data_IF_285501083225
#
_entry.id   IF_285501083225
#
_cell.length_a   1.000
_cell.length_b   1.000
_cell.length_c   1.000
_cell.angle_alpha   90.00
_cell.angle_beta   90.00
_cell.angle_gamma   90.00
#
_symmetry.space_group_name_H-M   'P 1'
#
loop_
_entity.id
_entity.type
_entity.pdbx_description
1 polymer ?
#
# COMPACT_ATOMS: atom_id res chain seq x y z
N UNK A 1 40.28 18.28 -1.61
CA UNK A 1 39.42 18.45 -0.22
C UNK A 1 41.24 18.16 0.61
N UNK A 2 40.91 19.58 1.68
CA UNK A 2 42.36 19.96 2.23
C UNK A 2 42.05 20.14 3.56
N UNK A 3 42.40 18.43 4.09
CA UNK A 3 42.12 18.20 5.43
C UNK A 3 43.21 18.72 6.48
N UNK A 4 44.60 18.42 6.15
CA UNK A 4 45.55 19.14 6.52
C UNK A 4 45.57 20.54 6.82
N UNK A 5 44.45 21.92 6.61
CA UNK A 5 44.33 22.79 6.70
C UNK A 5 43.18 22.98 8.23
N UNK A 6 42.82 21.95 8.46
CA UNK A 6 41.84 21.99 9.82
C UNK A 6 42.86 21.73 11.03
N UNK A 7 42.43 22.21 12.09
CA UNK A 7 42.89 22.18 13.70
C UNK A 7 41.76 21.69 14.39
N UNK A 8 42.11 20.41 15.63
CA UNK A 8 41.49 20.32 16.20
C UNK A 8 41.18 22.12 17.21
N UNK A 9 40.05 21.84 18.10
CA UNK A 9 39.26 23.17 18.55
C UNK A 9 38.76 24.58 17.46
N UNK A 10 39.14 24.14 15.85
CA UNK A 10 38.97 25.13 14.84
C UNK A 10 37.18 25.40 15.30
N UNK A 11 36.88 26.72 15.75
CA UNK A 11 35.45 27.03 14.86
C UNK A 11 35.23 27.55 13.75
N UNK A 12 33.77 27.12 12.91
CA UNK A 12 33.37 27.55 11.76
C UNK A 12 31.90 28.24 12.02
N UNK A 13 31.97 29.85 11.36
CA UNK A 13 30.11 30.18 11.47
C UNK A 13 29.63 29.52 10.82
N UNK A 14 29.47 28.39 10.17
CA UNK A 14 28.13 27.46 9.25
C UNK A 14 28.96 26.57 8.43
N UNK A 15 28.09 25.28 8.13
CA UNK A 15 29.09 24.41 7.13
C UNK A 15 29.49 24.60 5.95
N UNK A 16 28.94 25.58 5.32
CA UNK A 16 30.18 26.63 4.25
C UNK A 16 30.73 27.21 4.33
N UNK A 17 31.06 27.77 5.74
CA UNK A 17 32.63 28.30 5.94
C UNK A 17 33.52 26.80 6.04
N UNK A 18 33.35 25.88 6.85
CA UNK A 18 33.84 24.70 7.28
C UNK A 18 34.32 24.22 5.42
N UNK A 19 33.22 23.72 4.76
CA UNK A 19 33.55 23.56 3.05
C UNK A 19 34.36 24.73 2.54
N UNK A 20 34.63 25.83 2.55
CA UNK A 20 35.29 26.44 1.93
C UNK A 20 36.55 26.24 2.35
N UNK A 21 36.86 26.25 3.90
CA UNK A 21 37.87 26.02 4.15
C UNK A 21 38.60 24.49 3.38
N UNK A 22 37.92 23.58 3.25
CA UNK A 22 38.33 22.43 3.00
C UNK A 22 38.19 22.35 1.27
N UNK A 23 38.32 23.43 0.64
CA UNK A 23 37.91 23.60 -0.54
C UNK A 23 37.34 22.38 -1.37
N UNK A 24 36.18 22.49 -0.85
CA UNK A 24 34.93 21.69 -1.06
C UNK A 24 33.38 22.74 -1.54
N UNK A 25 32.37 22.09 -2.51
CA UNK A 25 31.47 22.40 -3.23
C UNK A 25 30.23 22.37 -2.00
N UNK A 26 29.23 22.90 -0.95
CA UNK A 26 28.20 22.65 -0.29
C UNK A 26 27.47 21.57 -1.33
N UNK A 27 26.91 20.97 -0.88
CA UNK A 27 25.89 20.06 -1.52
C UNK A 27 24.31 20.48 -1.68
N UNK A 28 24.16 20.86 -2.65
CA UNK A 28 22.87 21.22 -3.20
C UNK A 28 21.59 20.11 -2.46
N UNK A 29 20.68 21.01 -1.88
CA UNK A 29 19.48 19.49 -1.32
C UNK A 29 19.63 19.07 -0.42
N UNK A 30 18.76 18.54 0.76
CA UNK A 30 19.30 18.57 2.10
C UNK A 30 19.79 16.82 2.14
N UNK A 31 19.09 15.96 1.02
CA UNK A 31 19.72 14.41 0.88
C UNK A 31 20.61 14.44 0.87
N UNK A 32 21.23 15.27 -0.22
CA UNK A 32 22.73 15.26 -0.75
C UNK A 32 23.82 16.41 0.26
N UNK A 33 23.32 17.24 1.21
CA UNK A 33 23.79 17.79 2.17
C UNK A 33 24.00 16.69 3.07
N UNK A 34 23.44 16.10 3.81
CA UNK A 34 23.28 14.80 4.60
C UNK A 34 24.74 13.78 4.36
N UNK A 35 24.25 13.64 3.18
CA UNK A 35 25.54 12.41 2.80
C UNK A 35 26.99 13.21 2.56
N UNK A 36 27.04 13.96 2.09
CA UNK A 36 28.27 15.57 2.01
C UNK A 36 28.91 15.20 3.68
N UNK A 37 28.09 15.65 4.92
CA UNK A 37 28.40 15.44 5.88
C UNK A 37 28.54 14.20 6.94
N UNK A 38 27.95 12.78 5.99
CA UNK A 38 28.40 11.74 6.46
C UNK A 38 29.71 11.44 5.69
N UNK A 39 30.22 11.38 4.74
CA UNK A 39 31.55 11.54 3.96
C UNK A 39 32.20 12.44 4.79
N UNK A 40 31.81 13.50 5.11
CA UNK A 40 33.26 14.81 5.85
C UNK A 40 33.42 13.66 7.13
N UNK A 41 32.61 13.13 8.11
CA UNK A 41 32.37 12.67 9.75
C UNK A 41 33.74 11.33 9.13
N UNK A 42 33.91 10.97 8.15
CA UNK A 42 35.35 10.04 7.97
C UNK A 42 36.42 10.91 8.02
N UNK A 43 36.51 11.77 8.21
CA UNK A 43 38.00 12.53 7.94
C UNK A 43 37.85 13.50 9.27
N UNK A 44 37.12 14.05 9.94
CA UNK A 44 37.30 14.63 11.41
C UNK A 44 36.16 14.64 11.91
N UNK A 45 35.54 14.82 13.24
CA UNK A 45 34.24 14.66 13.72
C UNK A 45 34.31 16.39 14.37
N UNK A 46 32.88 16.65 14.44
CA UNK A 46 32.73 17.76 15.04
C UNK A 46 31.40 18.13 15.64
N UNK A 47 31.32 18.91 16.83
CA UNK A 47 30.08 19.05 17.63
C UNK A 47 29.15 20.58 16.74
N UNK A 48 27.96 20.80 16.64
CA UNK A 48 27.48 22.09 16.19
C UNK A 48 26.79 22.83 17.67
N UNK A 49 27.65 24.13 18.27
CA UNK A 49 27.02 24.78 19.12
C UNK A 49 26.31 25.95 18.45
N UNK A 50 25.08 26.07 18.63
CA UNK A 50 24.03 26.77 18.38
C UNK A 50 24.16 27.58 17.02
N UNK A 51 24.95 28.41 16.36
CA UNK A 51 25.05 28.12 14.95
C UNK A 51 26.72 27.56 14.22
N UNK A 52 27.67 27.33 15.14
CA UNK A 52 28.51 27.59 14.75
C UNK A 52 29.38 25.89 15.25
N UNK A 53 30.19 25.59 14.29
CA UNK A 53 30.78 23.91 14.29
C UNK A 53 31.95 23.93 14.74
N UNK A 54 32.26 23.18 15.67
CA UNK A 54 33.74 22.86 16.51
C UNK A 54 34.42 21.61 15.71
N UNK A 55 35.21 21.67 15.81
CA UNK A 55 36.42 20.53 15.09
C UNK A 55 36.92 19.91 16.82
N UNK A 56 35.88 18.16 16.68
CA UNK A 56 36.97 17.93 17.96
C UNK A 56 37.76 16.99 17.67
N UNK A 57 37.88 16.15 16.60
CA UNK A 57 39.08 15.10 16.51
C UNK A 57 38.91 15.57 15.09
N UNK A 58 40.18 14.88 14.71
CA UNK A 58 40.90 14.59 13.11
C UNK A 58 41.40 13.28 13.27
N UNK A 59 41.16 12.43 12.17
CA UNK A 59 41.38 11.37 12.23
C UNK A 59 43.19 11.12 11.53
N UNK A 60 43.86 10.62 12.23
CA UNK A 60 45.30 10.25 11.10
C UNK A 60 44.71 9.19 9.63
N UNK A 61 44.13 8.24 9.96
CA UNK A 61 43.56 7.85 9.13
C UNK A 61 41.92 7.72 8.76
N UNK A 62 41.47 7.61 7.32
CA UNK A 62 40.07 7.99 6.66
C UNK A 62 39.25 6.90 7.28
N UNK A 63 38.45 7.19 8.02
CA UNK A 63 37.26 6.09 8.62
C UNK A 63 36.62 5.70 7.54
N UNK A 64 36.76 4.42 7.37
CA UNK A 64 36.08 3.16 6.33
C UNK A 64 34.65 3.48 5.83
N UNK A 65 34.51 3.26 4.77
CA UNK A 65 32.92 4.13 4.30
C UNK A 65 31.53 3.23 4.70
N UNK A 66 31.08 3.48 5.63
CA UNK A 66 30.02 2.92 6.10
C UNK A 66 29.24 2.51 4.24
N UNK A 67 29.46 1.51 3.74
CA UNK A 67 28.40 1.63 2.91
C UNK A 67 26.77 0.75 3.65
N UNK A 68 26.14 1.55 3.70
CA UNK A 68 24.84 0.21 4.36
C UNK A 68 23.95 -0.21 2.71
N UNK A 69 24.65 0.37 2.35
CA UNK A 69 23.94 -0.51 0.63
C UNK A 69 24.54 -2.04 0.21
N UNK A 70 25.69 -2.34 0.69
CA UNK A 70 25.99 -3.63 0.73
C UNK A 70 25.39 -5.00 2.17
N UNK A 71 24.95 -4.01 2.97
CA UNK A 71 24.37 -5.02 4.19
C UNK A 71 22.85 -4.98 4.09
N UNK A 72 22.50 -4.17 3.02
CA UNK A 72 20.87 -4.46 2.68
C UNK A 72 20.79 -5.69 1.38
N UNK A 73 21.60 -6.78 1.53
CA UNK A 73 21.21 -7.66 0.60
C UNK A 73 21.10 -7.72 -0.81
N UNK A 74 22.27 -6.45 -1.43
CA UNK A 74 21.75 -5.82 -2.79
C UNK A 74 22.95 -6.13 -3.01
N UNK A 75 22.98 -7.28 -4.48
CA UNK A 75 23.81 -8.03 -5.05
C UNK A 75 24.56 -6.77 -6.14
N UNK A 76 25.16 -6.81 -7.16
CA UNK A 76 25.69 -6.49 -8.22
C UNK A 76 24.25 -6.42 -9.22
N UNK A 77 23.99 -5.35 -10.19
CA UNK A 77 22.61 -5.21 -10.62
C UNK A 77 21.43 -4.30 -10.08
N UNK A 78 21.71 -4.10 -8.50
CA UNK A 78 20.06 -3.62 -7.74
C UNK A 78 20.27 -2.06 -8.50
N UNK A 79 20.33 -1.62 -9.63
CA UNK A 79 20.07 -0.37 -10.51
C UNK A 79 18.50 -1.03 -11.13
N UNK A 80 18.30 -2.17 -11.07
CA UNK A 80 17.21 -2.81 -11.49
C UNK A 80 15.75 -2.97 -10.58
N UNK A 81 14.63 -2.82 -10.70
CA UNK A 81 13.64 -2.68 -9.76
C UNK A 81 13.32 -4.32 -9.92
N UNK A 82 14.23 -5.22 -9.00
CA UNK A 82 14.33 -6.42 -8.74
C UNK A 82 12.32 -6.61 -7.25
N UNK A 83 11.23 -6.29 -7.91
CA UNK A 83 10.41 -6.31 -7.13
C UNK A 83 10.56 -8.06 -7.25
N UNK A 84 10.79 -8.02 -5.55
CA UNK A 84 10.78 -9.85 -5.20
C UNK A 84 9.47 -11.00 -5.35
N UNK A 85 8.15 -10.09 -5.83
CA UNK A 85 7.44 -10.51 -6.10
C UNK A 85 6.48 -10.57 -7.30
N UNK A 86 7.56 -10.46 -8.08
CA UNK A 86 7.36 -10.11 -9.82
C UNK A 86 7.26 -11.64 -10.26
N UNK A 87 8.47 -12.50 -10.28
CA UNK A 87 8.66 -13.49 -10.71
C UNK A 87 7.00 -14.64 -10.58
N UNK A 88 6.52 -14.20 -9.22
CA UNK A 88 5.66 -14.87 -8.68
C UNK A 88 4.22 -14.04 -9.43
N UNK A 89 3.84 -12.47 -9.13
CA UNK A 89 2.94 -12.76 -9.42
C UNK A 89 2.88 -12.64 -10.94
N UNK A 90 3.39 -12.45 -11.88
CA UNK A 90 3.30 -12.14 -13.44
C UNK A 90 2.79 -13.36 -14.15
N UNK A 91 3.59 -14.94 -13.26
CA UNK A 91 3.44 -15.95 -13.93
C UNK A 91 1.81 -16.39 -13.23
N UNK A 92 1.43 -15.97 -11.98
CA UNK A 92 -0.30 -16.37 -11.82
C UNK A 92 -1.04 -15.83 -12.53
N UNK A 93 -0.52 -14.30 -12.99
CA UNK A 93 -1.34 -13.52 -13.45
C UNK A 93 -2.02 -14.40 -15.10
N UNK A 94 -0.63 -14.14 -15.80
CA UNK A 94 -0.35 -14.82 -17.19
C UNK A 94 -1.28 -16.87 -17.18
N UNK A 95 -1.39 -17.45 -16.28
CA UNK A 95 -1.59 -18.21 -15.63
C UNK A 95 -3.50 -18.69 -16.04
N UNK A 96 -3.43 -17.40 -14.76
CA UNK A 96 -5.42 -16.75 -14.82
C UNK A 96 -5.77 -16.83 -15.78
N UNK A 97 -5.33 -15.75 -17.09
CA UNK A 97 -5.33 -15.15 -18.00
C UNK A 97 -5.81 -16.18 -19.26
N UNK A 98 -4.55 -17.21 -19.30
CA UNK A 98 -4.79 -18.38 -19.66
C UNK A 98 -6.07 -19.17 -19.91
N UNK A 99 -6.18 -19.70 -18.23
CA UNK A 99 -7.03 -20.00 -17.92
C UNK A 99 -8.90 -19.78 -18.59
N UNK A 100 -8.84 -18.48 -17.76
CA UNK A 100 -10.09 -17.70 -18.24
C UNK A 100 -10.17 -17.74 -19.58
N UNK A 101 -9.28 -17.71 -20.52
CA UNK A 101 -9.42 -17.84 -22.14
C UNK A 101 -9.96 -18.58 -22.46
N UNK A 102 -9.97 -20.09 -21.72
CA UNK A 102 -10.26 -21.07 -22.20
C UNK A 102 -12.04 -21.52 -21.89
N UNK A 103 -12.46 -20.82 -20.61
CA UNK A 103 -13.45 -21.11 -19.79
C UNK A 103 -14.67 -20.05 -20.31
N UNK A 104 -13.80 -18.66 -20.81
CA UNK A 104 -15.02 -17.59 -21.80
C UNK A 104 -13.78 -16.52 -22.86
N UNK A 105 -14.85 -16.17 -23.33
CA UNK A 105 -14.76 -15.84 -24.55
C UNK A 105 -14.56 -14.11 -24.14
N UNK A 106 -14.36 -13.52 -23.01
CA UNK A 106 -14.17 -12.29 -22.56
C UNK A 106 -12.48 -12.09 -22.64
N UNK A 107 -12.06 -10.89 -23.68
CA UNK A 107 -10.56 -10.16 -23.40
C UNK A 107 -10.71 -9.60 -22.41
N UNK A 108 -11.55 -8.39 -21.60
CA UNK A 108 -11.66 -7.24 -21.13
C UNK A 108 -12.00 -8.20 -19.79
N UNK A 109 -10.71 -7.45 -18.90
CA UNK A 109 -10.98 -7.84 -17.07
C UNK A 109 -10.86 -7.32 -16.34
N UNK A 110 -11.97 -6.80 -15.44
CA UNK A 110 -11.66 -5.55 -14.37
C UNK A 110 -11.73 -6.19 -12.97
N UNK A 111 -10.31 -5.70 -12.36
CA UNK A 111 -9.90 -6.04 -11.32
C UNK A 111 -9.97 -4.72 -10.19
N UNK A 112 -10.67 -4.88 -9.28
CA UNK A 112 -9.78 -3.77 -8.02
C UNK A 112 -8.22 -4.38 -7.69
N UNK A 113 -7.47 -3.13 -7.32
CA UNK A 113 -6.00 -3.90 -6.76
C UNK A 113 -6.00 -4.88 -5.23
N UNK A 114 -7.53 -4.90 -5.01
CA UNK A 114 -7.60 -6.24 -3.87
C UNK A 114 -7.92 -7.59 -4.26
N UNK A 115 -9.02 -7.40 -5.67
CA UNK A 115 -9.55 -8.60 -6.19
C UNK A 115 -8.24 -9.08 -7.11
N UNK A 116 -7.09 -8.22 -7.40
CA UNK A 116 -5.84 -8.96 -8.16
C UNK A 116 -5.11 -9.53 -6.73
N UNK A 117 -4.93 -8.78 -5.35
CA UNK A 117 -3.96 -9.11 -4.22
C UNK A 117 -4.71 -10.64 -4.02
N UNK A 118 -5.88 -11.12 -4.08
CA UNK A 118 -6.55 -12.13 -3.41
C UNK A 118 -6.45 -13.01 -4.34
N UNK A 119 -6.16 -12.90 -5.61
CA UNK A 119 -5.97 -13.80 -6.95
C UNK A 119 -4.82 -14.53 -6.65
N UNK A 120 -3.82 -13.65 -6.93
CA UNK A 120 -2.70 -13.72 -6.50
C UNK A 120 -2.22 -14.49 -5.06
N UNK A 121 -2.92 -14.47 -3.95
CA UNK A 121 -2.76 -15.06 -2.64
C UNK A 121 -1.57 -13.92 -2.16
N UNK A 122 -1.57 -12.65 -2.64
CA UNK A 122 -0.85 -12.02 -1.09
C UNK A 122 -1.84 -11.59 -0.19
N UNK A 123 -3.10 -11.90 -0.12
CA UNK A 123 -4.07 -11.81 0.87
C UNK A 123 -4.96 -12.58 0.80
N UNK A 124 -5.60 -12.97 1.92
CA UNK A 124 -6.87 -13.47 1.57
C UNK A 124 -8.36 -13.50 1.58
N UNK A 125 -9.19 -14.48 1.78
CA UNK A 125 -10.73 -13.68 1.60
C UNK A 125 -10.99 -12.85 3.22
N UNK A 126 -10.21 -13.11 4.41
CA UNK A 126 -11.07 -12.38 5.30
C UNK A 126 -10.13 -10.71 5.48
N UNK A 127 -8.88 -10.57 4.45
CA UNK A 127 -8.54 -9.29 4.63
C UNK A 127 -9.44 -8.22 3.64
N UNK A 128 -10.11 -8.91 2.58
CA UNK A 128 -11.09 -7.73 1.84
C UNK A 128 -12.19 -7.23 2.79
N UNK A 129 -13.14 -8.27 3.92
CA UNK A 129 -14.08 -8.00 4.67
C UNK A 129 -13.10 -7.37 6.20
N UNK A 130 -12.28 -7.27 6.32
CA UNK A 130 -11.74 -6.52 7.97
C UNK A 130 -11.34 -5.46 7.40
N UNK A 131 -10.73 -5.43 6.31
CA UNK A 131 -9.46 -4.13 5.74
C UNK A 131 -10.38 -2.58 6.03
N UNK A 132 -12.26 -1.87 5.95
CA UNK A 132 -13.25 -1.47 5.60
C UNK A 132 -13.85 -1.51 7.66
N UNK A 133 -13.86 -2.51 7.98
CA UNK A 133 -14.28 -2.58 9.55
C UNK A 133 -13.14 -3.14 10.64
N UNK A 134 -12.26 -2.37 10.61
CA UNK A 134 -10.93 -2.55 11.65
C UNK A 134 -11.80 -2.63 13.07
N UNK A 135 -12.67 -1.94 13.11
CA UNK A 135 -13.29 -1.44 14.77
C UNK A 135 -13.92 -3.37 15.18
N UNK A 136 -14.52 -3.71 14.38
CA UNK A 136 -15.20 -5.07 14.49
C UNK A 136 -14.32 -6.26 14.32
N UNK A 137 -13.49 -6.01 13.51
CA UNK A 137 -12.69 -7.12 13.47
C UNK A 137 -11.52 -6.79 14.96
N UNK A 138 -11.45 -5.77 15.02
CA UNK A 138 -9.96 -6.03 16.98
C UNK A 138 -11.51 -6.06 17.44
N UNK A 139 -13.32 -6.19 18.22
CA UNK A 139 -14.12 -6.73 18.84
C UNK A 139 -14.09 -8.19 18.56
N UNK A 140 -14.38 -8.47 16.98
CA UNK A 140 -13.56 -9.96 16.76
C UNK A 140 -12.75 -10.84 17.63
N UNK A 141 -11.06 -10.19 17.20
CA UNK A 141 -10.13 -10.48 18.29
C UNK A 141 -10.04 -10.13 19.88
N UNK A 142 -10.83 -9.64 20.28
CA UNK A 142 -10.67 -8.76 21.64
C UNK A 142 -11.89 -9.93 22.29
N UNK A 143 -12.83 -11.01 21.53
CA UNK A 143 -13.60 -12.04 22.39
C UNK A 143 -13.09 -13.06 22.02
N UNK A 144 -11.54 -13.57 21.82
CA UNK A 144 -11.25 -14.11 21.61
C UNK A 144 -10.34 -14.04 22.82
N UNK A 145 -9.82 -15.53 23.65
CA UNK A 145 -8.59 -16.07 24.86
C UNK A 145 -7.33 -14.81 25.00
N UNK A 146 -7.05 -13.85 23.54
CA UNK A 146 -5.65 -13.16 23.50
C UNK A 146 -6.02 -11.66 22.76
N UNK A 147 -6.59 -11.12 23.73
CA UNK A 147 -6.83 -9.71 23.44
C UNK A 147 -5.92 -8.81 22.26
N UNK A 148 -6.13 -8.23 21.48
CA UNK A 148 -4.86 -8.05 20.31
C UNK A 148 -5.21 -6.63 20.54
N UNK A 149 -3.59 -5.65 20.26
CA UNK A 149 -4.37 -3.83 20.30
C UNK A 149 -4.67 -3.16 18.75
N UNK A 150 -5.57 -2.07 19.11
CA UNK A 150 -6.01 -1.60 17.91
C UNK A 150 -4.87 -1.00 16.97
N UNK A 151 -3.73 -0.83 17.76
CA UNK A 151 -2.29 -0.70 17.14
C UNK A 151 -1.39 -1.51 16.02
N UNK A 152 -1.79 -2.84 16.91
CA UNK A 152 -1.06 -3.92 16.02
C UNK A 152 -2.12 -4.09 14.77
N UNK A 153 -3.44 -3.85 14.57
CA UNK A 153 -4.00 -4.09 13.84
C UNK A 153 -3.73 -3.16 13.24
N UNK A 154 -3.63 -1.97 12.90
CA UNK A 154 -3.75 -1.17 12.10
C UNK A 154 -2.49 -0.94 11.29
N UNK A 155 -1.04 -1.43 12.35
CA UNK A 155 -0.14 -1.63 11.71
C UNK A 155 0.02 -2.51 10.45
N UNK A 156 -0.34 -3.94 10.34
CA UNK A 156 -0.65 -4.85 9.68
C UNK A 156 -1.33 -4.09 8.51
N UNK A 157 -2.45 -3.49 9.02
CA UNK A 157 -3.19 -3.45 7.61
C UNK A 157 -2.35 -2.40 6.74
N UNK A 158 -1.80 -0.98 7.27
CA UNK A 158 -0.62 -0.11 7.01
C UNK A 158 0.53 -0.77 6.19
N UNK A 159 0.92 -1.79 6.79
CA UNK A 159 2.13 -2.05 5.77
C UNK A 159 1.85 -3.08 4.38
N UNK A 160 0.42 -4.65 5.13
CA UNK A 160 -0.34 -4.84 3.41
C UNK A 160 -0.21 -3.84 2.49
N UNK A 161 -0.90 -2.84 2.96
CA UNK A 161 -1.49 -1.89 1.68
C UNK A 161 -0.47 -0.89 1.67
N UNK A 162 0.92 -1.00 1.91
CA UNK A 162 1.93 -0.57 1.21
C UNK A 162 2.90 -0.90 0.21
N UNK A 163 2.26 -2.32 0.56
CA UNK A 163 2.98 -3.26 -0.38
C UNK A 163 1.98 -3.95 -2.02
N UNK A 164 0.62 -3.89 -1.41
CA UNK A 164 0.14 -4.34 -2.56
C UNK A 164 -0.44 -3.75 -3.65
N UNK A 165 -0.51 -1.90 -3.62
CA UNK A 165 -0.16 -1.29 -4.93
C UNK A 165 0.73 -1.41 -5.50
N UNK A 166 1.91 -1.13 -4.94
CA UNK A 166 2.90 -0.61 -5.84
C UNK A 166 3.40 -1.99 -6.35
N UNK A 167 3.24 -2.89 -5.74
CA UNK A 167 3.59 -4.44 -6.35
C UNK A 167 3.00 -5.00 -7.51
N UNK A 168 1.96 -4.97 -7.37
CA UNK A 168 0.06 -5.50 -8.63
C UNK A 168 0.76 -4.09 -9.64
N UNK A 169 0.76 -3.05 -9.13
CA UNK A 169 0.75 -2.13 -10.32
C UNK A 169 2.09 -2.13 -11.35
N UNK A 170 3.22 -2.88 -10.47
CA UNK A 170 4.69 -3.25 -11.45
C UNK A 170 4.95 -4.33 -11.81
N UNK A 171 4.02 -5.63 -11.60
CA UNK A 171 3.50 -6.48 -12.40
C UNK A 171 3.04 -6.42 -13.71
N UNK A 172 2.10 -5.69 -13.70
CA UNK A 172 0.61 -5.28 -14.99
C UNK A 172 1.67 -4.58 -15.91
N UNK A 173 2.57 -3.21 -15.41
CA UNK A 173 3.42 -2.74 -16.33
C UNK A 173 4.53 -3.55 -17.13
N UNK A 174 4.61 -4.40 -15.82
CA UNK A 174 5.78 -5.32 -16.58
C UNK A 174 5.62 -6.24 -18.08
N UNK A 175 4.29 -7.09 -17.49
CA UNK A 175 3.31 -7.63 -18.62
C UNK A 175 2.78 -6.81 -19.81
N UNK A 176 2.63 -5.53 -19.65
CA UNK A 176 2.60 -4.36 -20.32
C UNK A 176 3.64 -3.85 -21.26
N UNK A 177 4.73 -3.98 -20.98
CA UNK A 177 6.09 -4.30 -21.41
C UNK A 177 6.26 -5.32 -22.15
N UNK A 178 5.97 -6.46 -21.95
CA UNK A 178 6.24 -7.48 -22.20
C UNK A 178 5.39 -7.75 -23.53
N UNK A 179 4.34 -7.15 -23.78
CA UNK A 179 3.41 -7.02 -25.24
C UNK A 179 2.17 -8.03 -24.62
N UNK A 180 1.87 -8.53 -23.52
CA UNK A 180 0.98 -9.96 -22.85
C UNK A 180 -0.21 -9.09 -22.92
N UNK A 181 -0.15 -7.85 -22.02
CA UNK A 181 -1.53 -7.26 -21.88
C UNK A 181 -1.34 -5.92 -22.14
N UNK A 182 -2.58 -5.41 -22.38
CA UNK A 182 -2.82 -3.54 -22.02
C UNK A 182 -3.60 -3.40 -20.88
N UNK A 183 -3.24 -2.26 -20.06
CA UNK A 183 -4.33 -1.91 -19.07
C UNK A 183 -4.05 -0.35 -18.61
N UNK A 184 -5.09 0.20 -18.36
CA UNK A 184 -5.32 1.29 -17.68
C UNK A 184 -5.98 1.08 -16.44
N UNK A 185 -5.56 2.03 -15.72
CA UNK A 185 -6.60 2.79 -14.52
C UNK A 185 -7.35 3.63 -14.15
N UNK A 186 -8.78 3.46 -14.03
CA UNK A 186 -10.15 4.19 -14.37
C UNK A 186 -10.64 3.92 -13.08
N UNK A 187 -12.17 4.70 -13.56
CA UNK A 187 -13.19 4.72 -12.25
C UNK A 187 -14.37 3.46 -13.48
N UNK A 188 -14.84 2.51 -12.45
CA UNK A 188 -15.93 1.92 -13.08
C UNK A 188 -16.96 1.89 -12.49
N UNK A 189 -17.89 2.43 -13.03
CA UNK A 189 -19.59 2.73 -13.31
C UNK A 189 -20.33 1.43 -12.75
N UNK A 190 -20.91 1.51 -11.71
CA UNK A 190 -21.76 -0.01 -11.46
C UNK A 190 -23.39 0.90 -11.33
N UNK A 191 -24.39 0.44 -12.38
CA UNK A 191 -25.79 0.89 -12.87
C UNK A 191 -26.71 -0.06 -11.91
N UNK A 192 -27.70 0.76 -11.44
CA UNK A 192 -29.09 0.06 -11.08
C UNK A 192 -28.98 -1.06 -12.20
N UNK A 193 -29.84 -2.46 -11.39
CA UNK A 193 -30.03 -3.32 -11.80
C UNK A 193 -31.22 -2.99 -12.69
N UNK A 194 -31.86 -3.49 -14.07
CA UNK A 194 -33.41 -3.12 -14.48
C UNK A 194 -33.65 -4.33 -13.95
N UNK A 195 -35.09 -4.05 -13.72
CA UNK A 195 -36.16 -5.45 -13.42
C UNK A 195 -36.46 -6.72 -14.10
N UNK A 196 -35.95 -5.99 -15.26
CA UNK A 196 -35.95 -7.18 -16.71
C UNK A 196 -34.35 -8.05 -17.33
N UNK A 197 -33.46 -7.58 -16.57
CA UNK A 197 -32.22 -8.30 -16.89
C UNK A 197 -31.41 -8.98 -15.74
N UNK A 198 -30.78 -10.46 -16.26
CA UNK A 198 -30.20 -10.83 -14.99
C UNK A 198 -28.90 -10.41 -15.11
N UNK A 199 -28.24 -9.85 -16.39
CA UNK A 199 -27.23 -9.35 -16.31
C UNK A 199 -26.55 -7.71 -15.93
N UNK A 200 -25.73 -7.88 -15.35
CA UNK A 200 -25.49 -6.15 -14.77
C UNK A 200 -24.84 -5.42 -16.40
N UNK A 201 -25.20 -5.95 -17.48
CA UNK A 201 -24.40 -5.27 -18.91
C UNK A 201 -25.08 -3.97 -19.02
N UNK A 202 -25.14 -2.94 -17.99
CA UNK A 202 -24.28 -1.56 -18.15
C UNK A 202 -23.24 -1.01 -17.79
N UNK A 203 -22.83 -1.94 -16.98
CA UNK A 203 -21.50 -1.53 -16.27
C UNK A 203 -20.48 -0.96 -16.69
N UNK A 204 -19.56 -0.27 -16.83
CA UNK A 204 -18.67 0.43 -17.83
C UNK A 204 -17.94 1.17 -17.04
N UNK A 205 -16.49 1.78 -17.79
CA UNK A 205 -15.25 2.21 -17.11
C UNK A 205 -16.21 4.15 -17.82
N UNK A 206 -16.25 4.83 -16.68
CA UNK A 206 -15.93 6.40 -16.97
C UNK A 206 -15.02 6.71 -17.97
N UNK A 207 -16.00 7.71 -19.01
CA UNK A 207 -15.16 8.33 -20.08
C UNK A 207 -14.46 9.28 -19.68
N UNK A 208 -14.17 10.13 -20.57
CA UNK A 208 -13.10 11.05 -20.13
C UNK A 208 -13.36 12.38 -19.43
N UNK A 209 -14.89 12.40 -20.07
CA UNK A 209 -15.54 13.68 -19.27
C UNK A 209 -16.21 13.33 -17.81
N UNK A 210 -16.36 12.48 -17.68
CA UNK A 210 -16.58 11.59 -16.73
C UNK A 210 -15.95 11.57 -15.54
N UNK A 211 -14.83 11.18 -15.79
CA UNK A 211 -13.60 10.77 -14.82
C UNK A 211 -13.04 12.06 -14.59
N UNK A 212 -13.25 13.17 -15.69
CA UNK A 212 -13.12 14.49 -15.33
C UNK A 212 -13.97 15.53 -14.18
N UNK A 213 -15.58 15.12 -14.37
CA UNK A 213 -16.08 15.35 -13.24
C UNK A 213 -16.45 14.83 -11.68
N UNK A 214 -15.59 13.62 -11.81
CA UNK A 214 -15.71 12.55 -10.23
C UNK A 214 -14.55 13.19 -9.73
N UNK A 215 -12.99 13.15 -10.58
CA UNK A 215 -11.98 14.14 -10.08
C UNK A 215 -12.21 15.62 -9.86
N UNK A 216 -13.21 16.19 -10.22
CA UNK A 216 -13.69 17.96 -10.24
C UNK A 216 -14.20 17.61 -8.56
N UNK A 217 -15.17 16.36 -8.33
CA UNK A 217 -16.06 16.43 -6.63
C UNK A 217 -15.02 15.92 -6.04
N UNK A 218 -14.18 15.10 -6.11
CA UNK A 218 -12.94 14.80 -4.88
C UNK A 218 -12.19 15.74 -4.68
N UNK A 219 -11.89 16.53 -5.60
CA UNK A 219 -11.30 17.66 -5.17
C UNK A 219 -12.00 18.59 -3.96
N UNK A 220 -12.95 18.94 -4.90
CA UNK A 220 -13.92 20.03 -4.19
C UNK A 220 -14.14 19.77 -2.58
N UNK A 221 -14.16 18.12 -2.50
CA UNK A 221 -14.57 17.65 -1.07
C UNK A 221 -13.47 18.14 -0.42
N UNK A 222 -11.85 17.28 -0.61
CA UNK A 222 -11.12 17.76 0.40
C UNK A 222 -10.78 19.06 0.66
N UNK A 223 -10.90 20.27 -0.32
CA UNK A 223 -10.85 21.35 -0.26
C UNK A 223 -11.61 21.90 1.17
N UNK A 224 -12.64 21.45 0.65
CA UNK A 224 -14.73 21.99 1.83
C UNK A 224 -14.13 21.07 3.13
N UNK A 225 -13.49 20.13 2.97
CA UNK A 225 -13.05 19.51 4.53
C UNK A 225 -12.32 20.01 5.19
N UNK A 226 -11.00 20.54 4.74
CA UNK A 226 -9.99 21.03 4.23
C UNK A 226 -9.16 20.00 4.84
N UNK A 227 -8.77 19.08 4.70
CA UNK A 227 -7.92 17.80 4.26
C UNK A 227 -6.90 17.86 3.20
N UNK A 228 -5.53 17.35 3.76
CA UNK A 228 -4.98 16.77 2.44
C UNK A 228 -5.48 15.35 1.98
N UNK A 229 -5.08 14.40 1.26
CA UNK A 229 -4.97 13.08 0.56
C UNK A 229 -3.76 12.17 2.18
N UNK A 230 -3.01 13.10 1.97
CA UNK A 230 -2.12 12.30 3.34
C UNK A 230 -3.05 12.41 4.34
N UNK A 231 -3.55 13.08 4.82
CA UNK A 231 -4.57 13.18 6.04
C UNK A 231 -5.40 12.15 5.84
N UNK A 232 -6.39 12.33 5.15
CA UNK A 232 -7.31 11.49 4.45
C UNK A 232 -6.66 9.77 4.33
N UNK A 233 -5.81 9.77 4.10
CA UNK A 233 -5.97 8.63 4.43
C UNK A 233 -4.72 7.55 5.43
N UNK A 234 -4.43 8.79 6.12
CA UNK A 234 -4.06 8.29 7.63
C UNK A 234 -5.13 7.58 8.37
N UNK A 235 -6.23 8.73 8.38
CA UNK A 235 -7.39 8.72 9.35
C UNK A 235 -8.80 8.25 8.92
N UNK A 236 -8.71 6.65 9.45
CA UNK A 236 -9.88 5.91 8.42
C UNK A 236 -10.86 6.73 9.39
N UNK A 237 -11.92 7.45 9.73
CA UNK A 237 -13.20 7.76 10.14
C UNK A 237 -13.07 9.07 9.41
N UNK A 238 -11.87 9.81 8.94
CA UNK A 238 -12.39 10.95 8.17
C UNK A 238 -12.03 10.68 6.33
N UNK A 239 -11.53 9.73 6.28
CA UNK A 239 -11.97 9.01 4.82
C UNK A 239 -13.38 8.19 4.81
N UNK A 240 -13.71 7.58 5.73
CA UNK A 240 -15.11 7.57 5.64
C UNK A 240 -16.28 8.75 5.54
N UNK A 241 -15.94 9.93 6.02
CA UNK A 241 -16.33 10.95 5.97
C UNK A 241 -16.17 11.32 4.78
N UNK A 242 -15.29 11.44 4.18
CA UNK A 242 -14.70 11.68 2.57
C UNK A 242 -15.58 11.17 1.51
N UNK A 243 -15.54 9.84 1.52
CA UNK A 243 -16.00 9.10 0.60
C UNK A 243 -17.62 8.97 0.52
N UNK A 244 -18.09 9.06 1.96
CA UNK A 244 -19.54 9.54 1.70
C UNK A 244 -20.04 10.95 1.58
N UNK A 245 -19.59 11.80 1.16
CA UNK A 245 -19.62 12.72 0.70
C UNK A 245 -19.46 12.83 -0.88
N UNK A 246 -18.21 12.49 -1.35
CA UNK A 246 -17.95 12.29 -2.32
C UNK A 246 -18.88 11.09 -3.38
N UNK A 247 -18.99 10.08 -2.67
CA UNK A 247 -20.23 9.49 -3.49
C UNK A 247 -21.72 10.00 -3.78
N UNK A 248 -21.93 11.05 -3.01
CA UNK A 248 -23.78 11.33 -2.75
C UNK A 248 -23.71 12.32 -3.58
N UNK A 249 -22.09 13.50 -4.21
CA UNK A 249 -21.97 14.21 -4.82
C UNK A 249 -21.96 13.85 -5.94
N UNK A 250 -21.08 12.64 -6.51
CA UNK A 250 -20.76 11.96 -7.83
C UNK A 250 -22.50 11.92 -8.20
N UNK A 251 -22.81 10.50 -7.59
CA UNK A 251 -24.35 10.51 -7.94
C UNK A 251 -25.34 11.69 -8.28
N UNK A 252 -25.16 13.08 -7.73
CA UNK A 252 -25.83 13.68 -8.01
C UNK A 252 -25.07 14.13 -9.25
N UNK A 253 -24.33 14.69 -9.40
CA UNK A 253 -23.63 15.03 -10.75
C UNK A 253 -23.97 14.36 -11.69
N UNK A 254 -24.05 12.78 -11.26
CA UNK A 254 -23.96 11.94 -12.85
C UNK A 254 -25.62 12.24 -12.84
N UNK A 255 -26.63 12.19 -12.41
CA UNK A 255 -28.19 12.62 -12.41
C UNK A 255 -28.11 13.78 -13.09
N UNK A 256 -28.14 15.32 -12.82
CA UNK A 256 -27.77 16.64 -13.17
C UNK A 256 -27.59 17.06 -14.49
N UNK A 257 -25.84 16.58 -14.79
CA UNK A 257 -24.99 16.81 -16.10
C UNK A 257 -25.08 15.67 -17.22
N UNK A 258 -25.21 14.31 -16.47
CA UNK A 258 -25.07 13.01 -17.89
C UNK A 258 -26.45 12.50 -17.63
N UNK A 259 -27.88 13.06 -17.13
CA UNK A 259 -28.95 12.44 -17.19
C UNK A 259 -28.79 10.54 -16.90
N UNK A 260 -28.19 10.33 -16.29
CA UNK A 260 -27.29 8.76 -15.82
C UNK A 260 -27.50 8.78 -14.03
N UNK A 261 -28.15 7.55 -14.02
CA UNK A 261 -28.23 6.90 -12.15
C UNK A 261 -27.56 5.97 -12.46
N UNK A 262 -26.40 5.91 -11.35
CA UNK A 262 -25.11 5.30 -11.18
C UNK A 262 -25.34 4.98 -9.54
N UNK A 263 -25.23 3.71 -9.33
CA UNK A 263 -25.29 2.93 -8.25
C UNK A 263 -24.22 2.91 -6.83
N UNK A 264 -22.94 3.08 -7.42
CA UNK A 264 -21.72 3.25 -7.09
C UNK A 264 -20.81 3.40 -8.22
N UNK A 265 -19.47 3.95 -7.93
CA UNK A 265 -18.10 3.54 -8.53
C UNK A 265 -16.74 3.40 -8.03
N UNK A 266 -15.74 3.06 -8.76
CA UNK A 266 -14.81 2.51 -8.24
C UNK A 266 -13.33 2.75 -8.59
N UNK A 267 -12.32 2.70 -7.97
CA UNK A 267 -11.12 2.71 -9.11
C UNK A 267 -10.52 1.37 -9.79
N UNK A 268 -10.51 0.54 -10.65
CA UNK A 268 -9.91 -0.65 -11.21
C UNK A 268 -9.31 -0.27 -12.02
N UNK A 269 -8.38 -1.63 -12.55
CA UNK A 269 -7.63 -1.82 -13.57
C UNK A 269 -8.49 -2.13 -14.61
N UNK A 270 -8.63 -2.06 -16.02
CA UNK A 270 -9.08 -2.61 -17.21
C UNK A 270 -7.95 -3.30 -17.82
N UNK A 271 -7.87 -4.72 -18.10
CA UNK A 271 -7.24 -5.50 -18.24
C UNK A 271 -7.53 -6.05 -20.02
N UNK A 272 -6.46 -5.32 -20.94
CA UNK A 272 -7.13 -6.32 -22.05
C UNK A 272 -6.26 -7.45 -22.57
N UNK A 273 -6.72 -8.62 -22.49
CA UNK A 273 -5.53 -9.58 -22.60
C UNK A 273 -5.57 -10.17 -24.38
N UNK A 274 -6.48 -9.39 -25.27
CA UNK A 274 -6.16 -9.85 -26.74
C UNK A 274 -4.97 -10.51 -27.19
N UNK A 275 -3.70 -9.97 -26.68
CA UNK A 275 -2.41 -10.73 -26.91
C UNK A 275 -2.60 -12.11 -26.85
N UNK A 276 -2.61 -12.62 -25.54
CA UNK A 276 -2.85 -13.74 -25.00
C UNK A 276 -3.52 -14.30 -25.77
N UNK A 277 -4.87 -13.97 -26.29
CA UNK A 277 -6.02 -14.39 -27.19
C UNK A 277 -5.44 -15.04 -28.54
N UNK A 278 -4.49 -13.64 -29.29
CA UNK A 278 -3.77 -13.83 -30.15
C UNK A 278 -2.93 -15.30 -30.04
N UNK A 279 -2.28 -14.86 -29.15
CA UNK A 279 -1.15 -16.55 -28.86
C UNK A 279 -1.79 -17.78 -28.73
N UNK A 280 -3.43 -17.98 -27.98
CA UNK A 280 -3.54 -19.42 -27.42
C UNK A 280 -4.15 -20.02 -28.94
N UNK A 281 -4.48 -19.02 -30.04
CA UNK A 281 -5.41 -19.30 -31.26
C UNK A 281 -4.66 -19.38 -32.39
N UNK A 282 -2.89 -18.74 -32.61
CA UNK A 282 -2.19 -19.31 -33.69
C UNK A 282 -2.20 -20.70 -33.49
N UNK A 283 -1.83 -21.92 -34.86
CA UNK A 283 -0.97 -23.12 -34.82
C UNK A 283 0.41 -22.92 -34.58
N UNK A 284 1.14 -24.00 -34.29
CA UNK A 284 2.90 -23.57 -34.47
C UNK A 284 3.23 -23.76 -35.83
N UNK A 285 2.53 -24.40 -37.27
CA UNK A 285 2.71 -24.15 -38.46
C UNK A 285 2.41 -23.18 -39.00
N UNK A 286 1.38 -22.19 -38.26
CA UNK A 286 1.15 -20.56 -38.47
C UNK A 286 2.35 -19.43 -37.43
N UNK A 287 2.86 -20.19 -36.65
CA UNK A 287 3.71 -19.12 -36.24
C UNK A 287 5.11 -19.29 -36.50
N UNK A 288 5.54 -20.85 -37.48
CA UNK A 288 6.52 -21.10 -38.11
C UNK A 288 6.70 -20.26 -39.52
N UNK A 289 5.85 -20.51 -39.95
CA UNK A 289 5.24 -19.49 -41.27
C UNK A 289 5.29 -17.52 -41.15
N UNK A 290 5.22 -17.06 -39.74
CA UNK A 290 5.06 -15.85 -39.33
C UNK A 290 7.11 -15.73 -39.07
N UNK A 291 7.68 -16.75 -38.46
CA UNK A 291 9.03 -16.65 -38.04
C UNK A 291 9.82 -16.40 -39.35
N UNK A 292 9.77 -17.27 -40.49
CA UNK A 292 9.86 -17.21 -41.43
C UNK A 292 10.26 -16.08 -42.26
N UNK A 293 8.84 -15.24 -42.30
CA UNK A 293 8.76 -13.54 -43.42
C UNK A 293 9.23 -13.20 -42.14
N UNK A 294 9.90 -13.34 -41.04
CA UNK A 294 10.59 -12.14 -39.97
C UNK A 294 9.32 -11.11 -39.91
N UNK A 295 8.24 -11.02 -40.17
CA UNK A 295 7.15 -10.13 -39.95
C UNK A 295 7.35 -9.36 -38.18
N UNK A 296 7.46 -10.28 -37.25
CA UNK A 296 6.86 -9.86 -36.29
C UNK A 296 7.99 -11.29 -35.12
N UNK A 297 8.38 -10.80 -33.81
CA UNK A 297 8.91 -11.89 -33.04
C UNK A 297 8.31 -12.86 -32.69
N UNK A 298 8.51 -14.42 -33.14
CA UNK A 298 6.77 -15.00 -32.52
C UNK A 298 7.64 -15.26 -31.10
N UNK A 299 8.93 -15.71 -30.35
CA UNK A 299 8.51 -15.91 -29.42
C UNK A 299 8.35 -15.82 -28.21
N UNK A 300 7.68 -14.55 -28.00
CA UNK A 300 6.25 -14.39 -27.20
C UNK A 300 5.12 -15.10 -26.98
N UNK A 301 4.86 -15.49 -28.48
CA UNK A 301 3.24 -16.40 -28.54
C UNK A 301 3.39 -17.81 -28.17
N UNK A 302 5.03 -18.51 -28.54
CA UNK A 302 5.48 -19.90 -28.33
C UNK A 302 5.69 -19.98 -26.74
N UNK A 303 6.01 -18.78 -26.08
CA UNK A 303 6.40 -19.04 -24.34
C UNK A 303 4.99 -19.37 -23.80
N UNK A 304 3.74 -18.35 -24.09
CA UNK A 304 2.48 -18.49 -23.99
C UNK A 304 2.15 -19.90 -24.41
N UNK A 305 2.16 -20.62 -25.51
CA UNK A 305 1.50 -21.59 -25.72
C UNK A 305 2.16 -22.64 -25.11
N UNK A 306 3.25 -22.74 -24.38
CA UNK A 306 3.97 -23.49 -23.46
C UNK A 306 3.91 -23.29 -22.15
N UNK A 307 3.65 -22.26 -21.85
CA UNK A 307 3.38 -21.60 -20.29
C UNK A 307 2.90 -22.69 -19.24
N UNK A 308 3.56 -23.23 -18.49
CA UNK A 308 2.76 -24.02 -17.69
C UNK A 308 3.76 -24.30 -16.18
N UNK A 309 2.55 -23.70 -15.54
CA UNK A 309 3.22 -23.26 -14.45
C UNK A 309 2.52 -24.13 -13.18
N UNK A 310 2.42 -24.01 -11.97
CA UNK A 310 2.19 -24.78 -10.76
C UNK A 310 1.48 -23.17 -9.73
N UNK A 311 0.62 -22.72 -10.09
CA UNK A 311 -0.36 -21.24 -9.44
C UNK A 311 -0.34 -21.75 -8.57
N UNK A 312 -1.18 -23.00 -7.67
CA UNK A 312 -1.41 -22.70 -6.62
C UNK A 312 0.07 -23.00 -5.47
N UNK A 313 1.05 -23.47 -6.07
CA UNK A 313 2.28 -23.44 -5.61
C UNK A 313 2.92 -21.75 -5.10
N UNK A 314 3.10 -21.59 -6.58
CA UNK A 314 3.36 -20.23 -6.64
C UNK A 314 2.41 -19.17 -5.58
N UNK A 315 1.44 -19.31 -5.62
CA UNK A 315 0.46 -18.22 -4.55
C UNK A 315 0.78 -18.73 -3.23
N UNK A 316 1.31 -20.11 -2.89
CA UNK A 316 1.84 -20.57 -1.40
C UNK A 316 3.13 -19.40 -0.99
N UNK A 317 4.36 -19.87 -1.83
CA UNK A 317 5.53 -18.64 -2.01
C UNK A 317 5.38 -17.59 -1.64
N UNK A 318 4.34 -17.03 -2.65
CA UNK A 318 4.72 -15.55 -2.49
C UNK A 318 3.94 -15.15 -1.28
N UNK A 319 2.92 -16.24 -0.55
CA UNK A 319 1.86 -15.79 0.60
C UNK A 319 3.22 -16.16 1.64
N UNK A 320 3.87 -16.78 1.64
CA UNK A 320 5.16 -17.33 2.47
C UNK A 320 6.02 -15.40 2.49
N UNK A 321 6.44 -14.98 1.18
CA UNK A 321 6.88 -14.32 1.21
C UNK A 321 6.57 -12.43 1.68
N UNK A 322 5.28 -12.72 1.02
CA UNK A 322 4.78 -11.44 1.55
C UNK A 322 4.68 -11.07 3.13
N UNK A 323 4.05 -12.50 4.05
CA UNK A 323 4.29 -12.67 5.14
C UNK A 323 5.37 -12.35 5.77
N UNK A 324 6.02 -12.84 5.73
CA UNK A 324 7.67 -12.51 6.19
C UNK A 324 8.22 -10.88 6.12
N UNK A 325 8.51 -10.84 4.55
CA UNK A 325 8.55 -8.82 4.29
C UNK A 325 7.42 -8.13 5.65
N UNK A 326 6.14 -8.44 5.51
CA UNK A 326 5.73 -7.38 6.51
C UNK A 326 6.23 -7.84 7.44
N UNK A 327 6.12 -9.13 8.08
CA UNK A 327 6.95 -9.04 9.59
C UNK A 327 7.78 -9.05 10.13
N UNK A 328 9.22 -8.43 8.78
CA UNK A 328 10.19 -7.73 9.09
C UNK A 328 10.44 -6.43 8.96
N UNK A 329 9.35 -5.46 8.38
CA UNK A 329 9.31 -4.59 8.57
C UNK A 329 8.17 -3.78 9.54
N UNK A 330 7.73 -4.90 10.86
CA UNK A 330 6.80 -4.35 11.63
C UNK A 330 7.87 -4.65 12.49
N UNK A 331 9.03 -5.66 12.65
CA UNK A 331 9.95 -6.11 13.66
C UNK A 331 10.95 -4.80 14.02
N UNK A 332 11.69 -4.25 12.38
CA UNK A 332 12.24 -2.88 12.13
C UNK A 332 11.63 -2.36 12.64
N UNK A 333 10.39 -1.71 12.85
CA UNK A 333 9.65 -0.43 13.03
C UNK A 333 9.57 -0.28 14.80
N UNK A 334 9.11 -1.54 15.34
CA UNK A 334 9.44 -1.95 17.10
C UNK A 334 11.27 -1.40 17.19
N UNK A 335 12.02 -2.18 16.75
CA UNK A 335 13.69 -1.83 17.13
C UNK A 335 13.64 -0.80 16.69
N UNK A 336 13.45 0.10 15.87
CA UNK A 336 13.93 1.74 15.67
C UNK A 336 13.56 2.26 16.66
N UNK A 337 11.92 1.69 17.41
CA UNK A 337 11.15 3.10 18.69
C UNK A 337 11.89 2.36 19.94
N UNK A 338 12.11 0.93 19.90
CA UNK A 338 13.07 1.11 21.34
C UNK A 338 14.49 1.96 21.67
N UNK A 339 14.96 1.45 20.22
CA UNK A 339 16.45 2.68 20.13
C UNK A 339 16.10 3.82 20.61
N UNK A 340 14.82 4.37 20.09
CA UNK A 340 15.08 6.16 20.43
C UNK A 340 14.25 6.10 21.44
N UNK A 341 13.90 5.26 22.17
CA UNK A 341 13.69 5.56 23.41
C UNK A 341 14.72 5.37 24.25
N UNK A 342 15.34 4.63 23.79
CA UNK A 342 16.94 4.46 25.12
C UNK A 342 17.75 5.11 25.11
N UNK A 343 18.16 5.76 24.30
CA UNK A 343 18.44 6.62 23.30
C UNK A 343 18.91 8.12 24.53
N UNK A 344 20.58 7.74 25.15
CA UNK A 344 20.50 8.72 26.45
C UNK A 344 21.08 10.39 25.17
N UNK A 345 21.14 10.74 24.08
CA UNK A 345 21.46 11.92 23.54
C UNK A 345 20.19 12.62 23.54
N UNK A 346 18.94 12.20 23.34
CA UNK A 346 17.97 12.72 23.26
C UNK A 346 17.18 13.55 24.33
N UNK A 347 17.69 13.78 25.93
CA UNK A 347 17.01 14.48 26.53
C UNK A 347 16.59 12.95 27.12
N UNK A 348 16.21 13.13 28.39
CA UNK A 348 14.98 12.13 29.48
C UNK A 348 13.82 12.22 28.31
N UNK A 349 13.64 10.77 28.13
CA UNK A 349 12.06 10.19 27.55
C UNK A 349 10.89 10.94 28.06
N UNK A 350 10.26 11.24 27.22
CA UNK A 350 8.73 11.78 27.55
C UNK A 350 8.23 11.17 28.87
N UNK A 351 8.45 11.75 29.73
CA UNK A 351 7.45 10.58 30.66
C UNK A 351 6.07 10.50 30.54
N UNK A 352 5.58 10.49 29.96
CA UNK A 352 4.17 9.92 28.95
C UNK A 352 4.28 9.53 28.02
N UNK A 353 4.59 8.42 27.70
CA UNK A 353 4.61 7.77 25.93
C UNK A 353 3.19 8.01 25.75
N UNK A 354 2.88 8.20 23.95
CA UNK A 354 2.11 7.86 23.58
C UNK A 354 1.47 6.68 23.22
N UNK A 355 0.48 5.95 23.71
CA UNK A 355 -0.48 4.67 23.42
C UNK A 355 -0.01 3.64 22.53
N UNK A 356 0.59 4.24 21.38
CA UNK A 356 0.84 3.70 20.39
C UNK A 356 2.35 3.11 20.38
N UNK A 357 2.92 3.94 21.10
CA UNK A 357 4.14 3.84 21.73
C UNK A 357 3.95 2.51 22.88
N UNK A 358 3.70 3.00 23.66
CA UNK A 358 3.36 1.49 24.80
C UNK A 358 3.14 0.39 24.23
N UNK A 359 2.07 0.36 23.24
CA UNK A 359 1.58 -0.78 22.36
C UNK A 359 2.68 -1.11 22.02
N UNK A 360 3.69 -0.43 21.36
CA UNK A 360 4.55 -1.18 19.92
C UNK A 360 5.84 -2.11 20.90
N UNK A 361 5.65 -1.30 22.24
CA UNK A 361 7.19 -1.86 22.86
C UNK A 361 6.94 -2.93 23.66
N UNK A 362 5.59 -2.87 24.26
CA UNK A 362 4.70 -4.46 24.66
C UNK A 362 5.19 -5.81 24.15
N UNK A 363 6.28 -6.77 25.06
CA UNK A 363 6.38 -7.74 24.91
C UNK A 363 5.49 -8.78 24.02
N UNK A 364 3.83 -8.82 23.71
CA UNK A 364 2.92 -8.74 23.22
C UNK A 364 2.36 -8.52 21.87
N UNK A 365 3.22 -7.39 21.38
CA UNK A 365 3.51 -6.93 20.28
C UNK A 365 3.43 -7.79 18.90
N UNK A 366 4.56 -8.26 18.92
CA UNK A 366 4.67 -9.22 18.21
C UNK A 366 3.69 -10.47 18.23
N UNK A 367 3.37 -10.97 19.21
CA UNK A 367 2.35 -11.94 19.31
C UNK A 367 1.02 -11.27 18.42
N UNK A 368 0.46 -10.18 19.30
CA UNK A 368 -0.86 -9.21 18.30
C UNK A 368 -0.39 -9.46 17.02
N UNK A 369 0.50 -9.35 16.18
CA UNK A 369 0.77 -9.39 15.11
C UNK A 369 0.71 -10.37 13.93
N UNK A 370 1.29 -11.74 14.64
CA UNK A 370 1.32 -13.05 14.51
C UNK A 370 -0.04 -13.30 14.19
N UNK A 371 -0.94 -12.72 15.13
CA UNK A 371 -2.56 -13.14 15.60
C UNK A 371 -3.19 -12.93 14.74
N UNK A 372 -3.41 -11.46 14.23
CA UNK A 372 -3.93 -11.11 12.88
C UNK A 372 -3.61 -11.39 11.92
N UNK A 373 -2.06 -11.86 11.59
CA UNK A 373 -1.43 -12.26 10.13
C UNK A 373 -2.47 -13.53 10.13
N UNK A 374 -2.42 -14.43 11.11
CA UNK A 374 -3.18 -15.67 10.91
C UNK A 374 -4.75 -15.89 10.12
N UNK A 375 -4.98 -14.28 10.73
CA UNK A 375 -6.51 -14.29 10.02
C UNK A 375 -7.20 -13.05 8.32
N UNK A 376 -6.07 -12.85 8.38
CA UNK A 376 -5.91 -11.78 7.57
C UNK A 376 -4.75 -12.23 5.74
N UNK A 377 -3.88 -12.82 6.55
CA UNK A 377 -2.86 -12.96 4.98
C UNK A 377 -2.91 -14.82 4.88
N UNK A 378 -3.01 -15.31 5.64
CA UNK A 378 -2.66 -16.79 5.37
C UNK A 378 -4.13 -17.29 4.61
N UNK A 379 -3.37 -18.23 3.46
CA UNK A 379 -4.57 -18.51 2.56
C UNK A 379 -5.15 -19.41 3.19
N UNK A 380 -4.86 -20.68 3.97
CA UNK A 380 -5.79 -21.30 4.50
C UNK A 380 -6.74 -21.02 5.74
N UNK A 381 -6.74 -20.01 6.31
CA UNK A 381 -7.74 -19.11 7.16
C UNK A 381 -9.37 -19.44 6.76
N UNK A 382 -9.64 -19.74 8.12
CA UNK A 382 -11.16 -19.80 8.16
C UNK A 382 -11.74 -18.31 7.55
N UNK A 383 -12.95 -18.32 6.26
CA UNK A 383 -13.72 -17.10 6.80
C UNK A 383 -14.07 -16.42 8.17
N UNK A 384 -13.97 -15.54 8.69
CA UNK A 384 -14.89 -14.83 9.68
C UNK A 384 -16.17 -14.31 9.28
N UNK A 385 -16.35 -14.01 8.27
CA UNK A 385 -17.81 -13.43 7.75
C UNK A 385 -18.76 -13.24 8.68
N UNK A 386 -19.39 -14.35 9.00
CA UNK A 386 -20.35 -14.68 9.56
C UNK A 386 -20.49 -14.05 10.63
N UNK A 387 -19.52 -14.31 11.51
CA UNK A 387 -18.86 -13.96 13.31
C UNK A 387 -18.65 -12.36 13.01
N UNK A 388 -18.29 -11.56 11.89
CA UNK A 388 -18.21 -10.24 11.85
C UNK A 388 -19.65 -9.51 11.45
N UNK A 389 -20.88 -9.98 11.19
CA UNK A 389 -22.11 -9.73 10.56
C UNK A 389 -22.56 -9.94 11.20
N UNK A 390 -22.47 -11.09 12.62
CA UNK A 390 -22.89 -10.91 14.23
C UNK A 390 -23.05 -10.14 14.80
N UNK A 391 -20.77 -9.50 15.13
CA UNK A 391 -21.13 -8.57 15.67
C UNK A 391 -21.74 -7.31 15.08
N UNK A 392 -22.04 -7.13 13.66
CA UNK A 392 -22.38 -5.57 13.68
C UNK A 392 -24.13 -5.56 13.83
N UNK A 393 -24.65 -6.98 13.65
CA UNK A 393 -25.74 -6.68 13.87
C UNK A 393 -26.13 -6.62 15.56
N UNK A 394 -25.35 -7.07 16.25
CA UNK A 394 -25.41 -6.70 17.75
C UNK A 394 -24.95 -5.32 17.84
N UNK A 395 -24.00 -4.34 17.39
CA UNK A 395 -24.34 -3.30 17.65
C UNK A 395 -25.10 -2.38 17.12
N UNK A 396 -25.64 -2.78 16.19
CA UNK A 396 -26.85 -1.93 15.43
C UNK A 396 -27.64 -1.88 16.04
N UNK A 397 -28.18 -3.24 16.70
CA UNK A 397 -29.52 -2.81 17.89
C UNK A 397 -29.02 -2.34 19.39
N UNK A 398 -27.61 -2.51 19.85
CA UNK A 398 -27.47 -2.02 20.94
C UNK A 398 -26.93 0.46 20.37
N UNK A 399 -26.72 0.29 19.55
CA UNK A 399 -27.17 1.59 19.09
C UNK A 399 -28.46 2.33 18.99
N UNK A 400 -29.22 1.47 18.58
CA UNK A 400 -30.79 1.84 18.44
C UNK A 400 -31.34 1.97 20.01
N UNK A 401 -30.86 1.16 20.77
CA UNK A 401 -31.51 0.63 22.01
C UNK A 401 -30.68 2.47 22.95
N UNK A 402 -29.77 2.84 22.55
CA UNK A 402 -29.33 3.79 23.05
C UNK A 402 -29.84 5.04 22.41
N UNK A 403 -30.53 4.85 21.30
CA UNK A 403 -30.89 6.07 20.55
C UNK A 403 -32.52 5.89 20.80
N UNK A 404 -32.98 4.82 21.11
CA UNK A 404 -34.13 5.10 22.04
C UNK A 404 -34.35 5.20 23.47
N UNK A 405 -33.45 5.37 24.08
CA UNK A 405 -33.40 5.91 25.57
C UNK A 405 -32.71 7.30 25.60
N UNK A 406 -32.34 7.79 24.71
CA UNK A 406 -31.80 9.11 24.77
C UNK A 406 -33.04 9.81 24.39
N UNK A 407 -34.01 9.47 23.31
CA UNK A 407 -35.05 9.74 23.15
C UNK A 407 -35.73 10.01 24.27
N UNK A 408 -36.05 9.01 25.11
CA UNK A 408 -37.42 9.05 26.32
C UNK A 408 -36.04 10.02 27.30
N UNK A 409 -35.42 9.94 27.55
CA UNK A 409 -34.81 11.02 28.47
C UNK A 409 -35.02 12.16 27.93
N UNK A 410 -34.61 12.84 26.63
CA UNK A 410 -34.88 13.89 26.07
C UNK A 410 -36.31 14.45 26.16
N UNK A 411 -37.53 13.49 26.66
CA UNK A 411 -38.77 13.62 26.57
C UNK A 411 -39.43 13.46 28.05
N UNK A 412 -38.68 13.47 28.58
CA UNK A 412 -38.46 12.91 29.98
C UNK A 412 -39.04 14.06 30.93
N UNK A 413 -38.19 15.48 30.30
CA UNK A 413 -38.22 16.80 31.04
C UNK A 413 -39.18 17.48 30.73
N UNK A 414 -40.54 17.28 29.47
CA UNK A 414 -41.40 17.55 29.25
C UNK A 414 -42.59 17.12 30.06
N UNK A 415 -42.43 16.02 30.90
CA UNK A 415 -43.40 15.41 31.34
C UNK A 415 -43.24 16.04 32.85
N UNK A 416 -42.08 16.90 33.39
CA UNK A 416 -42.27 17.53 34.52
C UNK A 416 -42.32 18.56 34.98
N UNK A 417 -43.33 19.51 33.55
CA UNK A 417 -43.38 21.01 33.27
C UNK A 417 -44.88 20.80 33.59
N UNK A 418 -46.32 19.87 33.67
CA UNK A 418 -46.78 19.68 33.57
C UNK A 418 -47.26 19.34 35.31
#
# INVERSE_FOLDING_TARGET
MDINNLKVGEEFKNYKALCNKLNIVVANGGRNLKLQKQELKRYFDWITESRKIIITEIYPETKPKVDNRKNNGKSEGSRGNNNIYGKYIDNILIDYFIKHLKENDNIVLNFTNREIAELTGMINFNYNITCNDKDNFHKYLCNSTTPVTKTAIRDVFRKVQGILKPTIYSSLNRLQKQGYISFIIGYYLLFPKQEDQEDEEGNRYADDVETKAIKKVENEVLKEMGITIAKKNYNDKLRKEYYNRVNKRVKEVFVNDFDTKIKSYWTSYRIDIKEIQQAMNFTNIQLDEIDELKIIDVTKYRELKEFKVDSCKLKQELNELVIQNIKNKIHKDKIDIEQEINNPTLGLPNPIQPKWIIDRIDGKYLEDIEHIIKYVLQLNAKSIKFELENIKAKEKIKEQKQQEQQNQDDYSWLDELD
#
